data_IF_556284668205
#
_entry.id   IF_556284668205
#
_cell.length_a   1.000
_cell.length_b   1.000
_cell.length_c   1.000
_cell.angle_alpha   90.00
_cell.angle_beta   90.00
_cell.angle_gamma   90.00
#
_symmetry.space_group_name_H-M   'P 1'
#
loop_
_entity.id
_entity.type
_entity.pdbx_description
1 polymer ?
#
# COMPACT_ATOMS: atom_id res chain seq x y z
N UNK A 1 71.31 11.81 -21.31
CA UNK A 1 69.84 11.90 -21.54
C UNK A 1 69.29 10.58 -20.86
N UNK A 2 68.50 11.44 -19.93
CA UNK A 2 68.35 10.32 -18.61
C UNK A 2 66.87 9.37 -18.61
N UNK A 3 67.63 8.67 -19.02
CA UNK A 3 66.10 7.03 -18.83
C UNK A 3 65.80 7.04 -17.29
N UNK A 4 65.79 7.71 -16.05
CA UNK A 4 65.21 8.02 -15.21
C UNK A 4 63.99 8.46 -14.63
N UNK A 5 63.41 9.71 -16.13
CA UNK A 5 62.37 9.93 -15.78
C UNK A 5 61.47 9.04 -15.76
N UNK A 6 61.17 8.06 -16.49
CA UNK A 6 60.10 7.18 -17.13
C UNK A 6 59.38 6.30 -15.88
N UNK A 7 60.37 5.63 -15.35
CA UNK A 7 59.75 4.97 -14.24
C UNK A 7 59.13 5.62 -13.45
N UNK A 8 60.02 6.87 -12.78
CA UNK A 8 59.13 7.25 -11.89
C UNK A 8 57.22 7.59 -11.85
N UNK A 9 57.86 8.08 -13.23
CA UNK A 9 56.22 8.59 -13.62
C UNK A 9 55.19 7.52 -13.79
N UNK A 10 55.61 6.67 -13.99
CA UNK A 10 54.56 5.50 -14.53
C UNK A 10 54.53 5.00 -12.74
N UNK A 11 55.46 5.16 -11.90
CA UNK A 11 55.11 4.24 -10.28
C UNK A 11 54.11 5.22 -9.86
N UNK A 12 54.47 6.86 -9.67
CA UNK A 12 53.63 7.66 -9.58
C UNK A 12 51.95 7.99 -9.88
N UNK A 13 52.22 7.08 -11.09
CA UNK A 13 50.86 6.84 -12.41
C UNK A 13 49.93 5.77 -11.56
N UNK A 14 50.54 4.71 -11.32
CA UNK A 14 50.66 3.42 -10.33
C UNK A 14 49.88 4.20 -9.27
N UNK A 15 50.50 4.82 -7.99
CA UNK A 15 49.83 4.83 -7.05
C UNK A 15 48.95 5.87 -7.15
N UNK A 16 48.55 6.63 -7.90
CA UNK A 16 47.43 7.95 -7.93
C UNK A 16 46.21 6.79 -8.03
N UNK A 17 46.47 5.80 -9.00
CA UNK A 17 45.46 4.73 -10.22
C UNK A 17 44.96 4.34 -8.84
N UNK A 18 45.62 3.72 -7.74
CA UNK A 18 45.51 2.67 -6.46
C UNK A 18 44.76 3.54 -5.45
N UNK A 19 45.14 4.74 -5.64
CA UNK A 19 44.40 5.78 -4.18
C UNK A 19 42.91 6.00 -5.15
N UNK A 20 42.93 5.98 -6.83
CA UNK A 20 41.68 6.11 -6.52
C UNK A 20 40.68 5.52 -7.15
N UNK A 21 41.31 4.22 -6.87
CA UNK A 21 40.50 2.92 -6.90
C UNK A 21 40.10 2.88 -5.41
N UNK A 22 40.96 2.66 -4.27
CA UNK A 22 40.42 2.92 -3.11
C UNK A 22 39.40 3.75 -2.86
N UNK A 23 39.26 5.13 -3.04
CA UNK A 23 38.29 6.03 -2.92
C UNK A 23 37.27 5.48 -3.57
N UNK A 24 37.48 5.42 -4.89
CA UNK A 24 36.05 4.88 -5.55
C UNK A 24 35.14 3.40 -5.07
N UNK A 25 36.25 2.32 -4.30
CA UNK A 25 35.51 1.28 -3.89
C UNK A 25 34.75 2.12 -2.63
N UNK A 26 35.44 2.81 -1.50
CA UNK A 26 34.93 3.33 -0.12
C UNK A 26 33.71 4.51 -0.64
N UNK A 27 33.25 4.77 -1.85
CA UNK A 27 32.06 5.56 -2.04
C UNK A 27 31.02 4.55 -2.41
N UNK A 28 31.38 3.41 -3.20
CA UNK A 28 30.76 2.56 -4.00
C UNK A 28 29.61 1.79 -2.52
N UNK A 29 30.68 1.40 -1.39
CA UNK A 29 30.20 0.61 -0.21
C UNK A 29 29.39 1.56 0.28
N UNK A 30 29.42 3.18 0.50
CA UNK A 30 28.52 4.13 1.19
C UNK A 30 27.54 4.07 0.31
N UNK A 31 27.17 4.27 -0.79
CA UNK A 31 26.36 4.24 -1.62
C UNK A 31 25.36 3.16 -1.76
N UNK A 32 26.01 1.85 -1.64
CA UNK A 32 24.91 0.96 -1.62
C UNK A 32 24.13 0.63 -0.30
N UNK A 33 24.62 1.18 0.95
CA UNK A 33 23.82 1.14 1.96
C UNK A 33 22.91 1.89 2.48
N UNK A 34 22.92 3.35 1.46
CA UNK A 34 22.04 4.45 1.18
C UNK A 34 21.04 4.07 -0.05
N UNK A 35 21.50 3.48 -0.62
CA UNK A 35 20.52 3.18 -2.08
C UNK A 35 19.65 1.96 -1.30
N UNK A 36 20.26 1.43 -0.19
CA UNK A 36 19.65 0.04 0.20
C UNK A 36 18.15 0.50 1.16
N UNK A 37 19.00 1.42 1.94
CA UNK A 37 17.99 2.18 2.93
C UNK A 37 16.74 2.76 1.82
N UNK A 38 17.32 3.74 1.27
CA UNK A 38 16.30 4.65 0.19
C UNK A 38 15.15 3.55 -0.42
N UNK A 39 15.80 2.73 -1.19
CA UNK A 39 14.66 1.30 -1.64
C UNK A 39 13.47 0.94 -0.81
N UNK A 40 14.67 0.82 0.20
CA UNK A 40 13.26 -0.35 1.44
C UNK A 40 12.33 0.59 1.75
N UNK A 41 12.90 2.36 1.85
CA UNK A 41 11.35 3.32 2.35
C UNK A 41 10.71 3.24 1.24
N UNK A 42 11.25 3.29 -0.29
CA UNK A 42 10.59 3.42 -1.11
C UNK A 42 9.60 2.27 -1.37
N UNK A 43 9.47 0.85 -1.42
CA UNK A 43 9.07 -0.34 -1.10
C UNK A 43 8.19 -0.14 -0.15
N UNK A 44 8.68 0.16 1.23
CA UNK A 44 7.14 0.62 2.19
C UNK A 44 6.50 1.38 1.95
N UNK A 45 6.58 2.63 1.29
CA UNK A 45 6.15 3.86 0.84
C UNK A 45 4.96 3.38 -0.07
N UNK A 46 4.88 2.79 -1.01
CA UNK A 46 4.67 1.64 -2.61
C UNK A 46 3.45 0.96 -1.82
N UNK A 47 3.96 -0.18 -1.18
CA UNK A 47 3.19 -0.80 0.05
C UNK A 47 2.23 -0.46 0.52
N UNK A 48 2.15 1.33 1.72
CA UNK A 48 1.09 1.39 2.12
C UNK A 48 0.61 2.39 1.03
N UNK A 49 0.85 2.79 0.06
CA UNK A 49 -0.24 3.36 -0.40
C UNK A 49 -1.08 2.11 -1.41
N UNK A 50 -0.83 1.08 -1.69
CA UNK A 50 -1.59 0.07 -2.64
C UNK A 50 -2.56 -0.44 -1.49
N UNK A 51 -2.26 -0.43 0.35
CA UNK A 51 -3.48 -0.89 1.07
C UNK A 51 -3.85 0.12 1.51
N UNK A 52 -3.86 1.48 0.93
CA UNK A 52 -4.63 2.20 1.31
C UNK A 52 -5.61 2.74 0.05
N UNK A 53 -5.24 2.38 -1.24
CA UNK A 53 -5.90 2.19 -2.30
C UNK A 53 -6.81 1.01 -2.20
N UNK A 54 -6.22 -0.50 -1.81
CA UNK A 54 -7.20 -1.27 -1.19
C UNK A 54 -8.16 -0.90 -0.33
N UNK A 55 -8.16 -0.47 0.24
CA UNK A 55 -9.21 0.21 1.66
C UNK A 55 -10.14 0.84 0.83
N UNK A 56 -9.84 2.28 0.00
CA UNK A 56 -10.65 3.04 -1.02
C UNK A 56 -11.64 2.30 -1.26
N UNK A 57 -11.04 1.32 -2.49
CA UNK A 57 -11.70 0.55 -3.39
C UNK A 57 -12.67 -0.62 -2.98
N UNK A 58 -12.76 -0.90 -1.56
CA UNK A 58 -13.25 -1.52 -1.29
C UNK A 58 -14.69 -1.29 -0.58
N UNK A 59 -14.53 0.01 -0.25
CA UNK A 59 -15.43 1.06 0.61
C UNK A 59 -16.22 1.62 -0.96
N UNK A 60 -15.50 2.01 -1.59
CA UNK A 60 -15.82 2.53 -2.86
C UNK A 60 -17.06 1.25 -3.61
N UNK A 61 -16.48 0.02 -3.58
CA UNK A 61 -17.48 -1.32 -4.04
C UNK A 61 -18.75 -1.64 -3.14
N UNK A 62 -18.57 -1.17 -1.81
CA UNK A 62 -19.98 -1.08 -0.53
C UNK A 62 -20.68 -0.38 -0.96
N UNK A 63 -20.43 1.17 -0.82
CA UNK A 63 -21.48 1.56 -1.53
C UNK A 63 -22.29 1.49 -3.10
N UNK A 64 -21.18 1.00 -4.09
CA UNK A 64 -21.95 1.09 -5.70
C UNK A 64 -22.50 -0.46 -5.44
N UNK A 65 -22.63 -1.40 -4.33
CA UNK A 65 -23.09 -2.69 -4.57
C UNK A 65 -24.82 -1.99 -3.64
N UNK A 66 -24.98 -1.05 -2.77
CA UNK A 66 -25.66 -0.10 -2.14
C UNK A 66 -26.68 0.51 -3.29
N UNK A 67 -25.85 1.02 -4.28
CA UNK A 67 -26.41 2.23 -5.10
C UNK A 67 -27.37 1.50 -6.39
N UNK A 68 -26.52 0.08 -6.38
CA UNK A 68 -26.58 -0.35 -7.70
C UNK A 68 -28.46 -1.36 -7.12
N UNK A 69 -28.09 -1.97 -5.81
CA UNK A 69 -29.37 -2.59 -5.24
C UNK A 69 -30.87 -1.69 -5.16
N UNK A 70 -29.87 -0.41 -4.64
CA UNK A 70 -31.12 0.71 -4.62
C UNK A 70 -32.14 1.37 -6.32
N UNK A 71 -31.13 0.93 -7.13
CA UNK A 71 -31.46 1.58 -8.28
C UNK A 71 -32.39 0.27 -9.21
N UNK A 72 -32.12 -1.08 -8.91
CA UNK A 72 -32.70 -1.95 -9.52
C UNK A 72 -33.31 -3.08 -8.91
N UNK A 73 -33.16 -2.86 -7.11
CA UNK A 73 -34.29 -4.08 -6.59
C UNK A 73 -33.43 -5.33 -6.60
N UNK A 74 -32.29 -5.56 -7.29
CA UNK A 74 -31.92 -7.46 -7.53
C UNK A 74 -31.30 -7.59 -6.09
N UNK A 75 -31.30 -8.29 -5.96
CA UNK A 75 -30.90 -9.09 -4.05
C UNK A 75 -29.61 -9.44 -4.19
N UNK A 76 -28.86 -9.62 -5.95
CA UNK A 76 -27.32 -10.00 -6.46
C UNK A 76 -26.60 -9.07 -5.69
N UNK A 77 -27.39 -7.52 -5.61
CA UNK A 77 -26.08 -6.82 -5.20
C UNK A 77 -26.01 -6.16 -4.11
N UNK A 78 -27.00 -7.09 -2.71
CA UNK A 78 -26.92 -6.93 -1.46
C UNK A 78 -26.26 -7.91 -1.15
N UNK A 79 -26.44 -9.54 -1.52
CA UNK A 79 -25.37 -10.70 -1.60
C UNK A 79 -24.28 -10.45 -1.52
N UNK A 80 -24.18 -9.62 -2.71
CA UNK A 80 -22.34 -9.35 -3.08
C UNK A 80 -21.68 -8.29 -2.20
N UNK A 81 -22.49 -7.41 -1.58
CA UNK A 81 -22.13 -6.92 -0.65
C UNK A 81 -22.12 -6.77 0.92
N UNK A 82 -22.87 -8.10 1.16
CA UNK A 82 -22.70 -8.90 2.44
C UNK A 82 -21.22 -10.16 2.34
N UNK A 83 -20.94 -10.74 1.10
CA UNK A 83 -20.14 -11.51 1.01
C UNK A 83 -18.70 -10.76 1.63
N UNK A 84 -18.56 -9.41 0.66
CA UNK A 84 -17.49 -8.48 0.85
C UNK A 84 -17.34 -8.06 2.33
N UNK A 85 -18.72 -8.13 3.16
CA UNK A 85 -18.42 -7.70 4.73
C UNK A 85 -18.02 -8.93 5.25
N UNK A 86 -18.95 -9.86 5.10
CA UNK A 86 -18.49 -11.43 5.82
C UNK A 86 -17.30 -12.58 5.15
N UNK A 87 -17.25 -11.99 4.40
CA UNK A 87 -16.23 -13.29 3.85
C UNK A 87 -14.91 -12.76 3.39
N UNK A 88 -14.90 -11.63 2.41
CA UNK A 88 -13.68 -11.10 1.59
C UNK A 88 -12.62 -10.37 3.09
N UNK A 89 -13.86 -9.37 3.11
CA UNK A 89 -13.03 -8.30 4.35
C UNK A 89 -12.11 -7.44 3.80
N UNK A 90 -12.26 -6.78 2.65
CA UNK A 90 -10.90 -6.57 1.67
C UNK A 90 -10.41 -5.19 2.86
N UNK A 91 -11.27 -4.11 3.28
CA UNK A 91 -11.09 -3.44 4.31
C UNK A 91 -10.09 -3.49 5.40
N UNK A 92 -10.62 -4.66 5.75
CA UNK A 92 -9.65 -5.53 6.80
C UNK A 92 -8.12 -6.06 6.85
N UNK A 93 -8.29 -6.42 5.73
CA UNK A 93 -6.89 -7.01 5.24
C UNK A 93 -6.39 -6.26 5.04
N UNK A 94 -6.38 -4.78 4.29
CA UNK A 94 -5.47 -3.76 3.66
C UNK A 94 -5.37 -2.96 5.11
N UNK A 95 -5.82 -3.03 6.14
CA UNK A 95 -5.40 -2.79 7.65
C UNK A 95 -4.90 -3.53 7.96
N UNK A 96 -4.94 -4.68 8.11
CA UNK A 96 -3.68 -5.73 9.01
C UNK A 96 -2.33 -6.26 8.05
N UNK A 97 -2.02 -5.62 6.46
CA UNK A 97 -1.23 -5.80 5.67
C UNK A 97 -0.63 -4.61 6.02
N UNK A 98 -1.04 -3.24 6.29
CA UNK A 98 -0.51 -2.29 6.33
C UNK A 98 0.43 -2.23 7.79
N UNK A 99 -0.44 -2.41 9.25
CA UNK A 99 0.57 -3.25 10.19
C UNK A 99 1.37 -4.19 10.49
N UNK A 100 1.31 -4.85 9.19
CA UNK A 100 2.44 -5.75 8.98
C UNK A 100 3.86 -5.10 8.56
N UNK A 101 3.79 -4.15 7.62
CA UNK A 101 4.67 -3.85 7.10
C UNK A 101 5.24 -2.83 8.36
N UNK A 102 4.64 -1.76 9.18
CA UNK A 102 4.77 -0.52 9.35
C UNK A 102 4.00 -0.70 11.13
N UNK A 103 5.07 -0.90 12.17
CA UNK A 103 4.48 -1.39 13.76
C UNK A 103 3.89 0.02 14.30
N UNK A 104 4.60 1.53 13.83
CA UNK A 104 3.33 2.57 13.94
C UNK A 104 4.11 3.66 13.54
N UNK A 105 2.84 4.71 13.12
CA UNK A 105 2.99 6.06 12.45
C UNK A 105 1.54 6.51 11.45
N UNK A 106 1.56 8.01 11.30
CA UNK A 106 0.63 8.34 10.99
C UNK A 106 0.20 7.85 9.87
N UNK A 107 0.44 7.00 8.65
CA UNK A 107 -0.17 6.00 7.98
C UNK A 107 -1.00 5.29 8.46
N UNK A 108 -0.76 4.51 9.40
CA UNK A 108 -1.21 3.48 10.10
C UNK A 108 -2.69 4.08 10.81
N UNK A 109 -2.82 5.01 11.38
CA UNK A 109 -3.56 6.01 12.01
C UNK A 109 -4.42 6.36 11.36
N UNK A 110 -3.93 7.04 9.90
CA UNK A 110 -4.70 7.50 9.06
C UNK A 110 -5.22 6.45 7.98
N UNK A 111 -5.08 5.20 8.21
CA UNK A 111 -5.81 3.92 7.36
C UNK A 111 -7.04 3.24 8.44
N UNK A 112 -6.71 3.21 9.46
CA UNK A 112 -7.45 2.99 10.53
C UNK A 112 -8.85 3.74 10.99
N UNK A 113 -8.45 4.65 10.73
CA UNK A 113 -9.21 6.09 11.16
C UNK A 113 -10.41 5.83 9.69
N UNK A 114 -9.85 5.94 8.22
CA UNK A 114 -10.65 5.78 7.40
C UNK A 114 -11.33 4.13 6.90
N UNK A 115 -10.77 3.00 7.77
CA UNK A 115 -11.51 2.15 7.90
C UNK A 115 -12.67 1.66 9.17
N UNK A 116 -12.39 3.05 10.33
CA UNK A 116 -13.49 2.83 11.60
C UNK A 116 -14.82 3.93 10.72
N UNK A 117 -14.29 4.98 9.74
CA UNK A 117 -15.26 6.31 8.84
C UNK A 117 -16.15 5.05 7.88
N UNK A 118 -15.11 4.12 7.64
CA UNK A 118 -15.74 3.06 6.42
C UNK A 118 -17.13 2.34 7.04
N UNK A 119 -16.26 2.00 8.18
CA UNK A 119 -17.62 1.08 8.78
C UNK A 119 -19.04 2.08 9.58
N UNK A 120 -18.55 3.13 9.81
CA UNK A 120 -19.63 4.25 10.02
C UNK A 120 -20.77 4.19 9.32
N UNK A 121 -20.09 4.46 8.27
CA UNK A 121 -21.23 4.70 6.39
C UNK A 121 -21.98 3.07 6.30
N UNK A 122 -21.49 2.17 6.48
CA UNK A 122 -22.48 0.95 6.27
C UNK A 122 -23.61 1.36 7.22
N UNK A 123 -23.87 1.82 8.51
CA UNK A 123 -25.07 2.18 8.55
C UNK A 123 -26.17 2.56 8.00
N UNK A 124 -25.62 3.75 7.31
CA UNK A 124 -26.53 4.00 6.15
C UNK A 124 -26.60 3.02 5.20
N UNK A 125 -25.46 2.69 4.20
CA UNK A 125 -26.30 1.21 3.56
C UNK A 125 -26.91 0.08 3.60
N UNK A 126 -26.53 -0.31 4.95
CA UNK A 126 -27.79 -1.35 5.45
C UNK A 126 -28.80 -1.12 5.65
N UNK A 127 -29.27 0.76 6.23
CA UNK A 127 -30.63 1.01 6.42
C UNK A 127 -30.89 1.15 4.69
N UNK A 128 -30.30 1.59 3.80
CA UNK A 128 -31.14 1.52 2.60
C UNK A 128 -31.34 0.06 2.13
N UNK A 129 -30.64 -0.12 2.02
CA UNK A 129 -30.53 -2.10 1.60
C UNK A 129 -32.08 -3.24 2.35
N UNK A 130 -32.18 -2.36 3.33
CA UNK A 130 -33.13 -3.13 4.19
C UNK A 130 -34.81 -2.13 3.65
N UNK A 131 -34.58 -1.09 3.23
CA UNK A 131 -35.77 -0.44 2.70
C UNK A 131 -35.83 -0.74 1.23
N UNK A 132 -34.87 -1.57 0.66
CA UNK A 132 -35.14 -2.00 -0.75
C UNK A 132 -35.61 -3.42 -0.58
N UNK A 133 -35.21 -4.19 0.10
CA UNK A 133 -35.88 -5.47 1.17
C UNK A 133 -37.21 -5.27 1.08
N UNK A 134 -37.90 -4.31 2.14
CA UNK A 134 -39.22 -4.02 2.34
C UNK A 134 -40.07 -3.72 1.24
N UNK A 135 -39.56 -3.04 0.40
CA UNK A 135 -40.01 -2.08 -1.37
C UNK A 135 -40.38 -3.45 -1.83
N UNK A 136 -39.76 -4.56 -1.74
CA UNK A 136 -39.54 -5.92 -2.71
C UNK A 136 -40.65 -7.30 -1.99
N UNK A 137 -40.50 -6.98 -0.83
CA UNK A 137 -41.34 -7.84 0.06
C UNK A 137 -40.66 -9.59 0.69
N UNK A 138 -38.78 -8.66 0.12
CA UNK A 138 -37.55 -9.91 0.30
C UNK A 138 -37.89 -9.75 2.52
N UNK A 139 -37.46 -10.42 2.56
CA UNK A 139 -36.78 -10.88 4.29
C UNK A 139 -35.63 -10.07 4.36
N UNK A 140 -35.52 -9.17 5.13
CA UNK A 140 -34.08 -8.48 5.60
C UNK A 140 -33.26 -8.72 6.34
N UNK A 141 -34.27 -10.07 6.98
CA UNK A 141 -33.30 -11.04 8.48
C UNK A 141 -32.77 -12.19 7.70
N UNK A 142 -32.77 -12.51 6.57
CA UNK A 142 -31.62 -13.31 6.33
C UNK A 142 -29.98 -12.55 5.95
N UNK A 143 -29.88 -11.89 6.47
CA UNK A 143 -28.25 -11.13 6.05
C UNK A 143 -27.82 -10.63 7.84
#
# INVERSE_FOLDING_TARGET
MNRIRIRNICIASIVVTLMLALLSIGLFLKGQAQFEALQTATDTYVACEKDAQQLQTASNYLTEQTRLAAMTGESKYIDAYFNEVNSIKSREIAVQDLKSKINEGQAIDALQAANDLSYELMTTEYYAMRLVCEANGSDPSAW
#
